data_IF_103769181258
#
_entry.id   IF_103769181258
#
_cell.length_a   1.000
_cell.length_b   1.000
_cell.length_c   1.000
_cell.angle_alpha   90.00
_cell.angle_beta   90.00
_cell.angle_gamma   90.00
#
_symmetry.space_group_name_H-M   'P 1'
#
loop_
_entity.id
_entity.type
_entity.pdbx_description
1 polymer ?
#
# COMPACT_ATOMS: atom_id res chain seq x y z
N UNK A 1 -7.94 -3.77 17.74
CA UNK A 1 -7.86 -2.20 17.37
C UNK A 1 -6.60 -1.44 17.89
N UNK A 2 -5.93 -1.08 17.63
CA UNK A 2 -4.75 -0.51 18.37
C UNK A 2 -5.04 1.24 17.82
N UNK A 3 -4.88 1.81 19.41
CA UNK A 3 -5.10 3.53 18.87
C UNK A 3 -4.45 4.23 19.88
N UNK A 4 -3.78 5.67 19.40
CA UNK A 4 -3.29 6.02 20.69
C UNK A 4 -2.00 7.24 19.80
N UNK A 5 -1.64 8.18 20.70
CA UNK A 5 -0.74 9.07 19.79
C UNK A 5 0.07 8.58 18.54
N UNK A 6 0.77 7.47 19.23
CA UNK A 6 1.56 6.79 18.92
C UNK A 6 1.47 5.56 19.05
N UNK A 7 1.23 4.72 17.87
CA UNK A 7 1.25 3.07 17.94
C UNK A 7 1.80 2.53 17.22
N UNK A 8 2.63 1.93 17.60
CA UNK A 8 3.26 0.44 17.15
C UNK A 8 3.17 -0.69 17.07
N UNK A 9 3.10 -1.33 15.95
CA UNK A 9 2.14 -2.87 15.98
C UNK A 9 3.54 -3.72 15.41
N UNK A 10 3.91 -4.78 15.93
CA UNK A 10 4.66 -6.06 15.02
C UNK A 10 3.46 -7.20 15.41
N UNK A 11 3.33 -7.92 14.27
CA UNK A 11 2.48 -8.96 14.43
C UNK A 11 2.78 -9.97 13.40
N UNK A 12 3.13 -11.03 14.08
CA UNK A 12 3.50 -12.67 13.69
C UNK A 12 2.29 -13.49 14.19
N UNK A 13 2.06 -14.16 13.01
CA UNK A 13 0.62 -14.88 13.25
C UNK A 13 0.59 -15.38 11.95
N UNK A 14 -0.35 -17.00 11.76
CA UNK A 14 -0.54 -17.46 10.68
C UNK A 14 -1.69 -16.62 10.07
N UNK A 15 -2.91 -16.31 10.91
CA UNK A 15 -3.97 -15.78 10.22
C UNK A 15 -4.53 -14.52 10.82
N UNK A 16 -4.27 -13.18 10.47
CA UNK A 16 -5.32 -11.98 10.87
C UNK A 16 -6.66 -11.82 10.20
N UNK A 17 -7.22 -12.44 10.87
CA UNK A 17 -9.14 -11.93 10.17
C UNK A 17 -9.30 -10.34 9.75
N UNK A 18 -8.51 -9.47 11.00
CA UNK A 18 -8.53 -7.90 10.75
C UNK A 18 -7.94 -7.46 11.95
N UNK A 19 -7.01 -6.75 11.51
CA UNK A 19 -6.54 -5.62 12.01
C UNK A 19 -6.41 -3.92 11.67
N UNK A 20 -6.75 -3.16 12.59
CA UNK A 20 -6.88 -1.71 12.43
C UNK A 20 -6.14 -0.97 13.50
N UNK A 21 -5.06 -0.21 12.92
CA UNK A 21 -4.59 0.46 13.93
C UNK A 21 -4.67 2.37 13.48
N UNK A 22 -4.60 3.24 14.36
CA UNK A 22 -5.17 4.06 14.44
C UNK A 22 -4.53 4.83 15.49
N UNK A 23 -3.96 6.47 14.85
CA UNK A 23 -2.89 6.70 15.43
C UNK A 23 -2.42 8.24 14.79
N UNK A 24 -1.70 9.24 15.38
CA UNK A 24 -1.68 10.76 14.91
C UNK A 24 0.03 10.25 14.12
N UNK A 25 0.88 8.69 14.85
CA UNK A 25 2.02 7.88 13.87
C UNK A 25 1.39 6.50 14.19
N UNK A 26 1.34 6.40 13.47
CA UNK A 26 1.45 4.79 13.50
C UNK A 26 2.06 3.71 12.65
N UNK A 27 3.07 2.64 13.40
CA UNK A 27 3.82 1.74 12.54
C UNK A 27 3.07 0.75 12.28
N UNK A 28 3.14 -0.33 11.84
CA UNK A 28 2.93 -1.46 11.41
C UNK A 28 4.28 -1.99 10.98
N UNK A 29 4.08 -3.74 11.70
CA UNK A 29 5.09 -4.82 10.36
C UNK A 29 4.49 -5.51 10.49
N UNK A 30 4.07 -6.35 9.63
CA UNK A 30 3.37 -7.68 9.74
C UNK A 30 3.76 -8.86 8.80
N UNK A 31 4.34 -9.79 9.31
CA UNK A 31 4.99 -10.85 8.66
C UNK A 31 3.90 -12.18 8.91
N UNK A 32 3.25 -12.43 8.30
CA UNK A 32 2.09 -13.61 8.42
C UNK A 32 1.56 -14.44 7.11
N UNK A 33 1.36 -15.36 7.42
CA UNK A 33 1.08 -16.19 6.13
C UNK A 33 -0.54 -15.54 5.72
N UNK A 34 -1.71 -15.42 6.28
CA UNK A 34 -2.52 -14.94 5.79
C UNK A 34 -3.05 -13.61 6.07
N UNK A 35 -3.33 -12.41 5.74
CA UNK A 35 -4.25 -11.29 6.68
C UNK A 35 -5.33 -10.96 4.99
N UNK A 36 -6.93 -10.88 5.97
CA UNK A 36 -8.07 -10.90 5.46
C UNK A 36 -8.10 -9.78 5.47
N UNK A 37 -7.71 -8.77 6.32
CA UNK A 37 -8.09 -6.77 6.39
C UNK A 37 -6.64 -6.36 7.58
N UNK A 38 -5.86 -5.22 6.95
CA UNK A 38 -5.52 -4.57 7.65
C UNK A 38 -4.97 -3.19 7.24
N UNK A 39 -5.81 -2.19 8.14
CA UNK A 39 -6.27 -1.46 7.59
C UNK A 39 -5.45 -0.29 8.96
N UNK A 40 -4.34 0.93 8.43
CA UNK A 40 -3.88 1.46 9.46
C UNK A 40 -4.13 2.99 8.96
N UNK A 41 -4.91 3.60 9.86
CA UNK A 41 -4.65 5.53 10.05
C UNK A 41 -3.83 6.26 10.51
N UNK A 42 -3.45 7.55 10.26
CA UNK A 42 -2.50 8.13 11.01
C UNK A 42 -1.97 9.17 10.62
N UNK A 43 -1.51 10.53 10.93
CA UNK A 43 -0.76 11.54 10.40
C UNK A 43 0.71 11.65 9.53
N UNK A 44 1.41 10.22 10.50
CA UNK A 44 2.30 9.60 9.87
C UNK A 44 2.45 8.27 10.31
N UNK A 45 1.61 7.58 9.09
CA UNK A 45 1.77 5.98 8.90
C UNK A 45 2.21 5.42 7.77
N UNK A 46 2.97 4.19 8.45
CA UNK A 46 4.49 3.52 8.13
C UNK A 46 4.06 1.90 7.96
N UNK A 47 3.70 1.01 7.03
CA UNK A 47 3.63 -0.52 6.83
C UNK A 47 4.48 -0.81 6.13
N UNK A 48 4.99 -1.83 7.24
CA UNK A 48 5.90 -2.91 6.66
C UNK A 48 5.08 -4.27 6.67
N UNK A 49 4.84 -4.65 5.53
CA UNK A 49 4.17 -5.86 5.21
C UNK A 49 4.68 -7.13 4.50
N UNK A 50 5.16 -8.34 4.58
CA UNK A 50 6.09 -9.47 3.99
C UNK A 50 4.45 -10.30 4.29
N UNK A 51 4.34 -10.80 3.47
CA UNK A 51 3.10 -11.94 3.62
C UNK A 51 3.23 -12.56 2.30
N UNK A 52 2.65 -14.15 2.54
CA UNK A 52 2.09 -14.97 1.36
C UNK A 52 0.95 -14.46 0.51
N UNK A 53 -0.59 -13.87 1.44
CA UNK A 53 -1.11 -13.40 1.21
C UNK A 53 -2.21 -12.91 1.66
N UNK A 54 -2.47 -10.86 1.02
CA UNK A 54 -3.01 -10.03 1.23
C UNK A 54 -4.41 -10.05 0.47
N UNK A 55 -5.85 -10.01 1.33
CA UNK A 55 -7.04 -9.91 0.99
C UNK A 55 -7.58 -8.32 0.62
N UNK A 56 -7.56 -7.43 1.68
CA UNK A 56 -7.34 -5.88 1.83
C UNK A 56 -6.23 -5.17 2.55
N UNK A 57 -5.23 -4.33 2.39
CA UNK A 57 -4.42 -3.69 2.57
C UNK A 57 -5.04 -2.13 2.60
N UNK A 58 -4.93 -1.21 3.67
CA UNK A 58 -5.54 0.11 3.23
C UNK A 58 -5.07 1.02 4.39
N UNK A 59 -4.14 1.78 3.98
CA UNK A 59 -3.22 2.87 4.42
C UNK A 59 -3.96 4.13 4.25
N UNK A 60 -4.75 4.81 5.35
CA UNK A 60 -4.70 6.10 5.11
C UNK A 60 -4.05 6.92 6.02
N UNK A 61 -3.75 8.47 5.85
CA UNK A 61 -2.99 9.36 6.59
C UNK A 61 -2.69 10.22 5.60
N UNK A 62 -2.33 11.22 6.60
CA UNK A 62 -1.59 12.80 6.18
C UNK A 62 -0.01 12.25 5.26
N UNK A 63 0.61 11.60 5.69
CA UNK A 63 2.31 10.74 4.90
C UNK A 63 2.02 9.56 5.03
N UNK A 64 1.65 8.75 4.10
CA UNK A 64 1.53 7.24 4.60
C UNK A 64 2.37 6.16 3.55
N UNK A 65 3.53 5.87 3.92
CA UNK A 65 4.83 4.86 3.63
C UNK A 65 4.16 3.31 3.94
N UNK A 66 3.91 2.62 2.95
CA UNK A 66 3.65 1.36 2.57
C UNK A 66 5.19 0.49 1.79
N UNK A 67 5.81 -0.13 2.17
CA UNK A 67 6.64 -1.53 1.89
C UNK A 67 5.72 -2.32 1.22
N UNK A 68 5.59 -3.18 0.24
CA UNK A 68 5.00 -4.62 0.71
C UNK A 68 5.96 -5.63 -0.56
N UNK A 69 6.14 -6.39 0.42
CA UNK A 69 6.91 -7.86 -0.33
C UNK A 69 6.05 -8.55 -0.30
N UNK A 70 4.90 -9.07 -1.12
CA UNK A 70 4.04 -9.92 -0.90
C UNK A 70 4.28 -10.99 -2.68
N UNK A 71 3.61 -12.53 -2.24
CA UNK A 71 3.68 -13.14 -3.44
C UNK A 71 2.52 -12.81 -4.07
N UNK A 72 1.27 -12.64 -3.31
CA UNK A 72 0.01 -12.22 -3.94
C UNK A 72 -1.05 -10.96 -3.41
N UNK A 73 -1.32 -9.95 -4.00
CA UNK A 73 -2.32 -9.32 -3.30
C UNK A 73 -3.60 -9.04 -4.16
N UNK A 74 -4.37 -8.90 -3.49
CA UNK A 74 -6.12 -8.80 -4.02
C UNK A 74 -6.13 -7.10 -3.93
N UNK A 75 -6.31 -6.22 -3.27
CA UNK A 75 -6.12 -5.03 -3.18
C UNK A 75 -5.02 -4.38 -1.96
N UNK A 76 -4.43 -3.36 -2.88
CA UNK A 76 -3.99 -2.60 -2.17
C UNK A 76 -4.28 -1.21 -2.19
N UNK A 77 -4.89 -0.12 -1.15
CA UNK A 77 -5.29 0.96 -1.29
C UNK A 77 -4.20 1.57 -0.30
N UNK A 78 -3.77 2.66 -0.76
CA UNK A 78 -2.96 3.82 0.28
C UNK A 78 -3.37 5.34 -0.27
N UNK A 79 -3.75 6.23 0.84
CA UNK A 79 -4.66 7.21 0.53
C UNK A 79 -4.05 8.50 1.46
N UNK A 80 -3.78 9.37 1.67
CA UNK A 80 -3.17 10.52 2.00
C UNK A 80 -2.45 11.76 1.44
N UNK A 81 -2.73 12.73 1.85
CA UNK A 81 -1.77 14.03 1.54
C UNK A 81 -0.63 14.22 0.62
N UNK A 82 0.57 12.70 1.50
CA UNK A 82 1.42 11.97 0.75
C UNK A 82 1.63 10.84 0.70
N UNK A 83 1.27 10.19 -0.26
CA UNK A 83 1.74 8.72 -0.25
C UNK A 83 3.07 8.08 -1.29
N UNK A 84 3.17 7.04 -0.19
CA UNK A 84 4.30 6.67 -1.15
C UNK A 84 4.27 5.14 -1.11
N UNK A 85 4.22 4.72 -2.10
CA UNK A 85 4.13 2.53 -1.85
C UNK A 85 5.36 2.22 -2.57
N UNK A 86 6.03 1.10 -1.89
CA UNK A 86 7.19 0.63 -2.84
C UNK A 86 6.17 -0.82 -2.48
N UNK A 87 6.41 -1.85 -3.94
CA UNK A 87 5.69 -2.92 -4.27
C UNK A 87 6.60 -3.43 -4.88
N UNK A 88 6.55 -4.95 -4.18
CA UNK A 88 7.62 -6.17 -4.90
C UNK A 88 6.77 -7.10 -4.71
N UNK A 89 6.45 -7.54 -6.10
CA UNK A 89 4.97 -8.55 -5.91
C UNK A 89 5.66 -9.17 -7.16
N UNK A 90 4.71 -10.53 -7.10
CA UNK A 90 4.31 -11.87 -8.14
C UNK A 90 3.11 -11.43 -9.12
N UNK A 91 2.22 -11.45 -8.22
CA UNK A 91 0.81 -11.02 -8.88
C UNK A 91 0.29 -9.90 -7.76
N UNK A 92 -0.36 -8.39 -8.33
CA UNK A 92 -1.50 -7.81 -7.77
C UNK A 92 -2.33 -7.32 -8.97
N UNK A 93 -3.93 -7.54 -8.02
CA UNK A 93 -5.19 -7.53 -8.98
C UNK A 93 -5.58 -6.26 -8.68
N UNK A 94 -5.05 -5.43 -7.77
CA UNK A 94 -5.42 -3.96 -7.37
C UNK A 94 -4.63 -3.11 -6.63
N UNK A 95 -4.32 -2.29 -7.60
CA UNK A 95 -3.50 -1.27 -6.58
C UNK A 95 -3.77 0.12 -6.64
N UNK A 96 -4.51 1.25 -5.99
CA UNK A 96 -4.67 2.45 -5.89
C UNK A 96 -4.13 3.58 -4.83
N UNK A 97 -3.33 4.02 -5.21
CA UNK A 97 -2.79 5.43 -4.23
C UNK A 97 -3.75 6.43 -5.20
N UNK A 98 -4.14 7.36 -4.05
CA UNK A 98 -5.05 8.44 -4.29
C UNK A 98 -4.90 9.14 -2.77
N UNK A 99 -4.07 10.33 -3.59
CA UNK A 99 -3.78 11.55 -2.53
C UNK A 99 -3.70 12.86 -3.40
N UNK A 100 -2.48 13.81 -2.72
CA UNK A 100 -2.27 14.95 -3.54
C UNK A 100 -0.90 15.04 -4.22
N UNK A 101 -0.03 14.11 -3.23
CA UNK A 101 1.37 14.15 -3.87
C UNK A 101 1.49 12.48 -3.65
N UNK A 102 1.44 11.64 -4.98
CA UNK A 102 1.27 10.26 -4.72
C UNK A 102 2.52 9.67 -5.76
N UNK A 103 3.52 8.89 -5.28
CA UNK A 103 4.44 8.18 -5.99
C UNK A 103 4.24 6.70 -5.39
N UNK A 104 4.81 6.36 -6.60
CA UNK A 104 4.84 4.94 -6.60
C UNK A 104 5.73 3.86 -7.52
N UNK A 105 6.53 3.31 -6.47
CA UNK A 105 7.12 1.91 -7.31
C UNK A 105 6.70 0.70 -7.11
N UNK A 106 6.82 -0.19 -8.04
CA UNK A 106 6.40 -1.01 -8.89
C UNK A 106 7.02 -1.73 -9.38
N UNK A 107 7.76 -2.88 -8.72
CA UNK A 107 8.22 -4.12 -9.38
C UNK A 107 8.21 -5.59 -9.36
N UNK A 108 6.95 -5.78 -10.55
CA UNK A 108 6.14 -6.84 -10.66
C UNK A 108 6.21 -7.67 -11.88
N UNK A 109 5.93 -8.65 -11.73
CA UNK A 109 5.61 -9.49 -13.04
C UNK A 109 4.45 -9.20 -13.55
N UNK A 110 3.65 -9.42 -12.72
CA UNK A 110 1.67 -9.19 -12.96
C UNK A 110 1.03 -8.42 -12.34
N UNK A 111 0.59 -6.68 -13.22
CA UNK A 111 -0.88 -6.69 -12.23
C UNK A 111 -1.70 -6.18 -12.99
N UNK A 112 -2.66 -6.70 -12.67
CA UNK A 112 -4.02 -6.42 -13.20
C UNK A 112 -4.47 -5.05 -13.33
N UNK A 113 -4.80 -4.18 -12.09
CA UNK A 113 -5.16 -2.95 -12.47
C UNK A 113 -4.62 -2.03 -11.57
N UNK A 114 -3.56 -0.62 -12.06
CA UNK A 114 -2.71 0.01 -11.35
C UNK A 114 -3.42 1.70 -11.40
N UNK A 115 -3.80 2.35 -10.34
CA UNK A 115 -4.36 3.35 -10.18
C UNK A 115 -3.95 4.38 -9.00
N UNK A 116 -3.17 5.55 -10.24
CA UNK A 116 -2.07 6.48 -9.43
C UNK A 116 -2.93 7.82 -9.57
N UNK A 117 -3.58 8.36 -8.43
CA UNK A 117 -4.35 9.52 -8.65
C UNK A 117 -3.90 10.09 -7.75
N UNK A 118 -3.46 11.98 -7.98
CA UNK A 118 -3.34 13.05 -7.19
C UNK A 118 -3.00 14.49 -8.10
N UNK A 119 -2.89 15.20 -7.14
CA UNK A 119 -2.26 16.78 -8.14
C UNK A 119 -0.83 16.58 -8.06
N UNK A 120 -0.22 16.32 -8.06
CA UNK A 120 0.94 15.32 -8.30
C UNK A 120 1.48 13.91 -7.97
N UNK A 121 1.45 13.06 -9.25
CA UNK A 121 1.46 11.70 -9.28
C UNK A 121 2.94 11.31 -9.87
N UNK A 122 4.00 10.20 -9.51
CA UNK A 122 4.77 9.85 -10.02
C UNK A 122 4.60 8.09 -10.33
N UNK A 123 4.96 7.12 -10.81
CA UNK A 123 4.82 6.31 -11.23
C UNK A 123 6.85 5.57 -11.69
N UNK A 124 7.10 4.47 -10.97
CA UNK A 124 7.93 3.77 -11.70
C UNK A 124 7.54 2.30 -11.66
N UNK A 125 7.23 1.81 -12.80
CA UNK A 125 6.81 0.19 -12.98
C UNK A 125 7.82 -0.27 -13.98
N UNK A 126 8.90 -1.28 -13.32
CA UNK A 126 9.49 -2.26 -14.06
C UNK A 126 8.78 -3.47 -14.04
N UNK A 127 7.96 -3.38 -15.30
CA UNK A 127 6.46 -4.47 -15.21
C UNK A 127 6.49 -5.30 -16.74
N UNK A 128 6.74 -6.77 -16.19
CA UNK A 128 6.59 -7.69 -17.62
C UNK A 128 4.92 -7.31 -18.53
N UNK A 129 3.75 -7.68 -17.26
CA UNK A 129 2.58 -6.92 -17.56
C UNK A 129 1.33 -6.61 -16.71
N UNK A 130 0.77 -5.56 -17.03
CA UNK A 130 0.07 -4.39 -16.92
C UNK A 130 -1.11 -4.20 -17.60
N UNK A 131 -2.73 -5.10 -17.18
CA UNK A 131 -3.00 -4.84 -18.14
C UNK A 131 -3.93 -3.62 -18.36
N UNK A 132 -4.02 -2.74 -16.75
CA UNK A 132 -4.79 -1.44 -16.92
C UNK A 132 -4.30 -0.84 -16.12
N UNK A 133 -3.47 0.64 -16.48
CA UNK A 133 -2.68 1.66 -16.14
C UNK A 133 -3.62 2.72 -16.14
N UNK A 134 -3.54 3.41 -15.13
CA UNK A 134 -4.16 4.64 -14.80
C UNK A 134 -3.25 5.66 -13.76
N UNK A 135 -2.86 6.59 -14.51
CA UNK A 135 -2.39 8.28 -13.73
C UNK A 135 -2.80 9.06 -13.97
N UNK A 136 -3.45 9.57 -12.87
CA UNK A 136 -4.48 10.91 -12.79
C UNK A 136 -3.89 11.92 -12.38
N UNK A 137 -3.43 13.17 -12.94
CA UNK A 137 -3.01 14.32 -11.85
C UNK A 137 -2.76 15.65 -12.90
N UNK A 138 -3.30 16.69 -11.88
CA UNK A 138 -2.33 17.79 -12.69
C UNK A 138 -0.89 17.66 -13.06
N UNK A 139 0.16 16.92 -12.86
CA UNK A 139 1.10 17.14 -13.33
C UNK A 139 1.55 15.15 -12.74
N UNK A 140 1.27 14.28 -14.25
CA UNK A 140 1.52 13.02 -13.64
C UNK A 140 2.98 12.49 -15.00
N UNK A 141 3.63 11.43 -13.80
CA UNK A 141 5.24 11.16 -14.77
C UNK A 141 4.96 9.21 -14.69
N UNK A 142 5.02 8.86 -15.76
CA UNK A 142 5.32 7.28 -15.85
C UNK A 142 6.91 7.17 -16.32
N UNK A 143 7.32 6.24 -15.38
CA UNK A 143 8.91 5.57 -15.87
C UNK A 143 8.98 4.47 -16.11
N UNK A 144 8.99 3.65 -17.38
CA UNK A 144 9.02 2.09 -17.03
C UNK A 144 10.17 1.71 -17.85
#
# INVERSE_FOLDING_TARGET
MIAGVRSQVWCMQQETRKLVIAGVRSQAWCMQQETRKLVIAGVRSQAWCMQQETRKLVIAGVRSQAWCMQQETRKLVIAGVRSQAWCMQQETRKLVIAGVRSQAWCMQQETRKLMIAGVRSQAWCMQQETRKLVIAGVRSSLVG
#
